data_IF_868738255167
#
_entry.id   IF_868738255167
#
_cell.length_a   1.000
_cell.length_b   1.000
_cell.length_c   1.000
_cell.angle_alpha   90.00
_cell.angle_beta   90.00
_cell.angle_gamma   90.00
#
_symmetry.space_group_name_H-M   'P 1'
#
loop_
_entity.id
_entity.type
_entity.pdbx_description
1 polymer ?
#
# COMPACT_ATOMS: atom_id res chain seq x y z
N UNK A 1 -21.14 -22.12 15.45
CA UNK A 1 -19.92 -21.56 16.30
C UNK A 1 -18.90 -21.49 15.81
N UNK A 2 -18.23 -20.22 15.05
CA UNK A 2 -17.29 -20.07 14.34
C UNK A 2 -16.11 -20.29 15.22
N UNK A 3 -15.20 -21.50 14.77
CA UNK A 3 -13.94 -21.98 15.19
C UNK A 3 -13.24 -20.57 15.03
N UNK A 4 -12.62 -19.90 15.61
CA UNK A 4 -11.87 -18.53 15.58
C UNK A 4 -10.32 -19.40 15.24
N UNK A 5 -10.20 -19.80 14.48
CA UNK A 5 -9.06 -20.89 13.95
C UNK A 5 -8.46 -19.99 12.82
N UNK A 6 -8.02 -18.85 12.89
CA UNK A 6 -7.31 -18.12 12.36
C UNK A 6 -8.39 -17.39 11.09
N UNK A 7 -8.40 -15.52 11.23
CA UNK A 7 -9.22 -14.92 10.29
C UNK A 7 -9.18 -15.23 8.80
N UNK A 8 -7.02 -15.58 8.51
CA UNK A 8 -6.64 -15.82 7.66
C UNK A 8 -6.08 -17.30 7.52
N UNK A 9 -6.35 -18.44 6.69
CA UNK A 9 -5.67 -19.30 7.01
C UNK A 9 -3.70 -19.26 6.98
N UNK A 10 -3.33 -20.10 7.20
CA UNK A 10 -1.61 -19.55 6.64
C UNK A 10 -2.01 -20.36 5.09
N UNK A 11 -2.53 -21.15 4.35
CA UNK A 11 -2.78 -21.31 3.28
C UNK A 11 -3.00 -19.58 2.34
N UNK A 12 -4.33 -19.17 2.87
CA UNK A 12 -4.45 -18.31 2.13
C UNK A 12 -2.88 -16.90 2.56
N UNK A 13 -2.57 -17.22 3.43
CA UNK A 13 -1.54 -16.08 3.65
C UNK A 13 -0.10 -16.05 3.01
N UNK A 14 0.05 -17.07 2.36
CA UNK A 14 1.33 -17.20 1.19
C UNK A 14 0.44 -16.96 -0.39
N UNK A 15 1.76 -16.13 -1.08
CA UNK A 15 1.54 -15.68 -2.42
C UNK A 15 1.67 -17.26 -3.14
N UNK A 16 0.99 -17.29 -4.70
CA UNK A 16 1.73 -18.41 -5.47
C UNK A 16 3.42 -18.06 -5.81
N UNK A 17 3.72 -19.19 -6.17
CA UNK A 17 5.31 -18.97 -6.54
C UNK A 17 5.23 -18.43 -8.02
N UNK A 18 5.99 -17.72 -8.30
CA UNK A 18 6.33 -16.82 -9.66
C UNK A 18 7.15 -17.39 -10.72
N UNK A 19 6.86 -17.60 -12.00
CA UNK A 19 7.33 -18.42 -12.69
C UNK A 19 8.96 -18.12 -13.25
N UNK A 20 8.71 -17.08 -12.98
CA UNK A 20 10.17 -16.13 -13.08
C UNK A 20 11.11 -15.72 -11.39
N UNK A 21 10.80 -16.42 -10.66
CA UNK A 21 11.27 -16.38 -9.16
C UNK A 21 12.98 -15.93 -9.60
N UNK A 22 13.46 -16.82 -10.41
CA UNK A 22 14.56 -16.79 -10.54
C UNK A 22 15.03 -15.60 -10.96
N UNK A 23 14.59 -14.67 -11.49
CA UNK A 23 15.01 -13.42 -12.28
C UNK A 23 14.46 -12.34 -11.24
N UNK A 24 13.86 -12.63 -10.63
CA UNK A 24 13.32 -11.23 -9.56
C UNK A 24 14.18 -10.23 -8.60
N UNK A 25 15.21 -11.11 -8.62
CA UNK A 25 16.80 -10.49 -7.81
C UNK A 25 17.81 -9.63 -8.74
N UNK A 26 17.20 -9.49 -10.07
CA UNK A 26 17.91 -8.84 -11.42
C UNK A 26 17.50 -7.57 -11.44
N UNK A 27 18.87 -6.75 -11.25
CA UNK A 27 18.35 -5.26 -11.00
C UNK A 27 18.64 -4.52 -12.72
N UNK A 28 17.25 -3.36 -12.14
CA UNK A 28 17.00 -2.62 -13.86
C UNK A 28 17.94 -1.80 -13.27
N UNK A 29 17.86 -0.61 -14.47
CA UNK A 29 19.11 0.49 -14.47
C UNK A 29 18.53 1.45 -14.10
N UNK A 30 19.37 2.59 -13.26
CA UNK A 30 17.91 3.63 -12.69
C UNK A 30 17.59 4.44 -13.89
N UNK A 31 16.23 4.68 -12.64
CA UNK A 31 14.85 5.16 -13.64
C UNK A 31 15.31 6.98 -14.22
N UNK A 32 16.18 7.23 -13.38
CA UNK A 32 17.27 8.41 -13.60
C UNK A 32 18.32 8.54 -14.78
N UNK A 33 18.87 7.20 -15.37
CA UNK A 33 19.83 7.33 -16.39
C UNK A 33 19.33 6.40 -17.32
N UNK A 34 18.41 5.14 -17.34
CA UNK A 34 17.75 4.70 -18.62
C UNK A 34 16.37 5.37 -19.00
N UNK A 35 16.01 5.33 -20.20
CA UNK A 35 14.84 5.74 -20.81
C UNK A 35 13.82 4.64 -20.34
N UNK A 36 12.47 4.94 -19.98
CA UNK A 36 11.61 3.66 -20.18
C UNK A 36 11.34 2.77 -21.58
N UNK A 37 11.84 3.66 -22.40
CA UNK A 37 12.11 1.90 -23.57
C UNK A 37 13.12 1.00 -23.32
N UNK A 38 14.37 1.47 -22.78
CA UNK A 38 15.30 1.11 -22.68
C UNK A 38 15.17 0.07 -21.57
N UNK A 39 14.35 0.49 -20.37
CA UNK A 39 14.74 -0.66 -19.19
C UNK A 39 13.43 -1.35 -19.83
N UNK A 40 11.96 -1.39 -20.50
CA UNK A 40 11.37 -2.40 -21.62
C UNK A 40 12.00 -3.00 -22.08
N UNK A 41 12.96 -2.72 -22.39
CA UNK A 41 13.96 -3.55 -23.63
C UNK A 41 14.72 -4.45 -22.77
N UNK A 42 15.48 -4.42 -21.48
CA UNK A 42 16.09 -5.15 -20.94
C UNK A 42 14.90 -5.78 -20.19
N UNK A 43 14.00 -5.58 -19.48
CA UNK A 43 13.32 -6.67 -18.80
C UNK A 43 12.52 -7.70 -20.09
N UNK A 44 12.20 -7.39 -21.30
CA UNK A 44 12.09 -8.25 -21.90
C UNK A 44 13.12 -9.56 -22.28
N UNK A 45 14.24 -8.64 -22.93
CA UNK A 45 15.35 -9.28 -22.91
C UNK A 45 16.03 -10.64 -21.86
N UNK A 46 15.75 -9.93 -20.44
CA UNK A 46 16.49 -10.79 -19.36
C UNK A 46 15.35 -11.30 -18.91
N UNK A 47 14.19 -11.21 -18.65
CA UNK A 47 12.77 -12.05 -18.62
C UNK A 47 12.86 -11.16 -17.41
N UNK A 48 12.41 -9.75 -16.74
CA UNK A 48 13.06 -9.79 -15.37
C UNK A 48 11.12 -8.65 -15.07
N UNK A 49 10.87 -9.32 -14.21
CA UNK A 49 9.46 -9.31 -13.67
C UNK A 49 9.66 -7.52 -12.97
N UNK A 50 7.68 -7.49 -13.39
CA UNK A 50 7.76 -6.16 -13.24
C UNK A 50 7.04 -5.45 -12.01
N UNK A 51 7.19 -7.06 -10.99
CA UNK A 51 6.36 -7.25 -9.89
C UNK A 51 7.36 -7.59 -8.66
N UNK A 52 7.17 -6.85 -7.48
CA UNK A 52 7.44 -7.72 -6.27
C UNK A 52 6.94 -8.62 -5.21
N UNK A 53 7.57 -9.64 -4.37
CA UNK A 53 6.16 -10.10 -2.91
C UNK A 53 6.11 -8.86 -1.99
N UNK A 54 5.28 -8.55 -1.92
CA UNK A 54 4.91 -7.91 -0.65
C UNK A 54 4.55 -8.84 0.43
N UNK A 55 5.30 -7.92 1.87
CA UNK A 55 4.28 -8.88 2.83
C UNK A 55 3.86 -7.44 3.75
N UNK A 56 2.37 -7.88 3.77
CA UNK A 56 0.96 -7.23 4.52
C UNK A 56 0.99 -7.23 6.07
N UNK A 57 1.33 -6.40 6.49
CA UNK A 57 0.73 -6.91 8.24
C UNK A 57 -1.07 -7.32 8.54
N UNK A 58 -0.64 -8.08 9.19
CA UNK A 58 -2.33 -8.68 10.04
C UNK A 58 -2.28 -7.80 11.72
N UNK A 59 -1.06 -7.91 12.09
CA UNK A 59 -0.97 -7.44 13.35
C UNK A 59 0.73 -7.55 13.49
N UNK A 60 1.28 -7.11 14.55
CA UNK A 60 3.04 -7.52 15.11
C UNK A 60 3.52 -8.16 14.63
N UNK A 61 3.30 -9.34 14.80
CA UNK A 61 3.48 -10.90 14.45
C UNK A 61 3.23 -11.71 13.51
N UNK A 62 2.33 -11.19 12.79
CA UNK A 62 1.46 -11.85 11.50
C UNK A 62 1.32 -10.80 10.09
N UNK A 63 2.15 -11.56 9.00
CA UNK A 63 1.74 -10.81 7.58
C UNK A 63 1.03 -12.05 6.74
N UNK A 64 0.68 -11.14 5.60
CA UNK A 64 0.46 -11.82 4.49
C UNK A 64 0.60 -11.27 3.40
N UNK A 65 0.87 -12.03 2.15
CA UNK A 65 1.83 -12.00 1.12
C UNK A 65 0.94 -11.64 -0.18
N UNK A 66 1.16 -10.59 -1.23
CA UNK A 66 0.84 -10.57 -2.17
C UNK A 66 1.64 -10.22 -3.44
N UNK A 67 1.63 -10.19 -5.14
CA UNK A 67 2.11 -9.57 -5.89
C UNK A 67 2.28 -8.10 -6.43
N UNK A 68 3.14 -7.19 -5.74
CA UNK A 68 2.77 -5.95 -6.26
C UNK A 68 3.09 -5.36 -7.71
N UNK A 69 2.48 -4.84 -8.23
CA UNK A 69 3.02 -3.95 -9.23
C UNK A 69 3.90 -2.70 -9.06
N UNK A 70 5.31 -2.90 -9.79
CA UNK A 70 6.19 -2.01 -9.23
C UNK A 70 5.82 -0.67 -10.45
N UNK A 71 5.33 0.51 -9.53
CA UNK A 71 4.95 1.92 -10.70
C UNK A 71 6.63 1.95 -11.52
N UNK A 72 6.12 2.47 -12.95
CA UNK A 72 7.08 2.87 -13.90
C UNK A 72 7.67 1.16 -14.61
N UNK A 73 7.36 0.05 -14.14
CA UNK A 73 7.78 -0.81 -14.53
C UNK A 73 6.94 -1.60 -15.38
N UNK A 74 6.95 -2.55 -16.63
CA UNK A 74 6.54 -2.88 -17.78
C UNK A 74 6.39 -4.37 -16.98
N UNK A 75 4.97 -4.86 -16.99
CA UNK A 75 4.60 -5.90 -16.49
C UNK A 75 4.68 -6.90 -17.53
N UNK A 76 5.35 -7.96 -17.18
CA UNK A 76 5.53 -9.65 -18.31
C UNK A 76 4.05 -10.21 -18.28
N UNK A 77 3.97 -10.76 -19.77
CA UNK A 77 2.71 -12.04 -19.55
C UNK A 77 2.33 -12.80 -18.40
N UNK A 78 3.72 -13.53 -17.85
CA UNK A 78 3.52 -14.06 -16.29
C UNK A 78 3.46 -13.54 -15.60
N UNK A 79 3.55 -12.13 -15.02
CA UNK A 79 3.26 -11.34 -14.10
C UNK A 79 1.84 -10.99 -14.05
N UNK A 80 1.19 -10.84 -15.00
CA UNK A 80 -0.17 -10.48 -15.33
C UNK A 80 -0.96 -12.12 -14.82
N UNK A 81 -0.45 -12.87 -15.29
CA UNK A 81 -1.11 -14.22 -15.18
C UNK A 81 -0.94 -14.55 -13.53
N UNK A 82 -0.04 -14.13 -13.23
CA UNK A 82 -0.13 -14.40 -11.81
C UNK A 82 -0.71 -13.44 -10.89
N UNK A 83 -1.04 -12.38 -11.55
CA UNK A 83 -2.23 -11.46 -10.84
C UNK A 83 -3.74 -12.07 -10.75
N UNK A 84 -3.73 -12.66 -12.16
CA UNK A 84 -4.94 -12.97 -12.50
C UNK A 84 -5.55 -14.09 -11.55
N UNK A 85 -4.21 -15.21 -11.42
CA UNK A 85 -4.49 -16.20 -10.57
C UNK A 85 -4.74 -16.11 -9.54
N UNK A 86 -4.16 -15.08 -9.00
CA UNK A 86 -4.15 -14.93 -6.93
C UNK A 86 -5.26 -13.92 -6.73
N UNK A 87 -5.54 -13.32 -7.38
CA UNK A 87 -6.96 -12.15 -7.70
C UNK A 87 -7.84 -12.76 -6.41
N UNK A 88 -8.63 -14.28 -6.59
CA UNK A 88 -9.47 -14.47 -5.76
C UNK A 88 -9.05 -14.81 -4.02
N UNK A 89 -7.74 -15.34 -4.08
CA UNK A 89 -6.96 -15.18 -2.37
C UNK A 89 -7.14 -13.92 -2.04
N UNK A 90 -6.75 -13.02 -2.93
CA UNK A 90 -6.22 -11.63 -2.31
C UNK A 90 -7.94 -11.48 -2.10
N UNK A 91 -9.00 -11.15 -2.88
CA UNK A 91 -10.00 -10.35 -2.56
C UNK A 91 -11.20 -11.44 -1.78
N UNK A 92 -11.00 -13.19 -1.02
CA UNK A 92 -10.81 -13.08 -0.02
C UNK A 92 -10.62 -13.03 0.99
N UNK A 93 -8.94 -12.14 0.93
CA UNK A 93 -8.74 -12.10 2.42
C UNK A 93 -9.44 -10.56 2.37
N UNK A 94 -9.36 -9.28 1.32
CA UNK A 94 -10.12 -8.29 1.78
C UNK A 94 -11.10 -8.19 2.13
N UNK A 95 -12.16 -9.13 1.60
CA UNK A 95 -13.55 -9.45 2.30
C UNK A 95 -13.89 -10.03 3.63
N UNK A 96 -13.14 -10.60 3.97
CA UNK A 96 -13.01 -11.05 5.48
C UNK A 96 -12.37 -10.10 6.12
N UNK A 97 -11.50 -8.61 5.57
CA UNK A 97 -11.10 -7.97 6.96
C UNK A 97 -12.17 -6.84 6.75
N UNK A 98 -12.89 -6.50 5.39
CA UNK A 98 -14.03 -5.45 5.27
C UNK A 98 -15.17 -5.90 6.24
N UNK A 99 -15.83 -7.43 5.85
CA UNK A 99 -16.66 -7.99 7.17
C UNK A 99 -16.40 -7.25 8.21
N UNK A 100 -15.38 -7.51 8.69
CA UNK A 100 -14.62 -7.67 10.04
C UNK A 100 -14.64 -5.81 11.04
N UNK A 101 -13.96 -5.34 9.78
CA UNK A 101 -13.33 -3.94 10.60
C UNK A 101 -14.33 -3.05 9.68
N UNK A 102 -14.85 -3.11 8.29
CA UNK A 102 -15.66 -1.89 7.61
C UNK A 102 -14.65 -1.34 6.70
N UNK A 103 -14.87 -1.13 5.78
CA UNK A 103 -13.81 -0.27 4.74
C UNK A 103 -14.76 0.80 4.33
N UNK A 104 -13.72 2.01 4.38
CA UNK A 104 -14.32 3.58 3.86
C UNK A 104 -13.82 3.81 2.36
N UNK A 105 -14.70 3.98 1.70
CA UNK A 105 -14.44 4.40 -0.21
C UNK A 105 -14.17 5.99 -0.22
N UNK A 106 -13.21 5.83 -0.68
CA UNK A 106 -12.92 7.29 -1.30
C UNK A 106 -12.48 7.52 -2.97
N UNK A 107 -13.69 8.39 -3.28
CA UNK A 107 -13.60 8.74 -5.05
C UNK A 107 -13.67 10.33 -4.94
N UNK A 108 -13.28 10.68 -6.41
CA UNK A 108 -13.09 12.17 -6.52
C UNK A 108 -14.16 12.79 -5.80
N UNK A 109 -15.63 12.57 -5.80
CA UNK A 109 -16.80 13.09 -4.89
C UNK A 109 -17.07 12.68 -3.66
N UNK A 110 -16.18 11.87 -3.03
CA UNK A 110 -16.39 11.42 -1.94
C UNK A 110 -16.56 12.99 -0.87
N UNK A 111 -17.31 12.28 0.34
CA UNK A 111 -17.48 13.66 1.23
C UNK A 111 -16.50 13.16 2.00
N UNK A 112 -15.82 13.60 2.81
CA UNK A 112 -14.82 13.07 3.67
C UNK A 112 -14.67 13.52 4.93
N UNK A 113 -16.34 13.89 5.38
CA UNK A 113 -16.75 14.03 7.06
C UNK A 113 -16.84 12.57 7.53
N UNK A 114 -16.44 12.58 8.55
CA UNK A 114 -16.73 11.23 9.39
C UNK A 114 -17.92 10.65 9.72
N UNK A 115 -18.72 10.83 8.83
CA UNK A 115 -20.50 10.73 8.49
C UNK A 115 -20.46 9.59 7.37
N UNK A 116 -19.65 9.52 6.54
CA UNK A 116 -19.08 8.21 5.67
C UNK A 116 -19.57 7.12 6.43
N UNK A 117 -20.73 6.18 6.43
CA UNK A 117 -20.81 5.09 6.49
C UNK A 117 -20.16 3.63 5.68
N UNK A 118 -19.28 3.23 7.09
CA UNK A 118 -18.16 1.85 6.35
C UNK A 118 -19.20 0.93 5.70
N UNK A 119 -18.39 0.38 4.49
CA UNK A 119 -19.23 -0.52 3.92
C UNK A 119 -18.45 -2.19 4.71
N UNK A 120 -19.42 -2.89 5.05
CA UNK A 120 -18.71 -4.78 5.51
C UNK A 120 -19.23 -5.70 4.11
N UNK A 121 -19.32 -5.27 2.97
CA UNK A 121 -19.33 -6.29 2.01
C UNK A 121 -18.28 -6.07 0.86
N UNK A 122 -17.35 -6.76 0.32
CA UNK A 122 -16.38 -6.46 -0.72
C UNK A 122 -16.90 -6.16 -2.15
N UNK A 123 -18.53 -6.98 -2.08
CA UNK A 123 -18.85 -6.19 -3.70
C UNK A 123 -19.15 -4.84 -3.69
N UNK A 124 -19.54 -4.27 -2.49
CA UNK A 124 -19.83 -3.18 -2.39
C UNK A 124 -18.71 -2.36 -3.13
N UNK A 125 -17.19 -2.41 -2.01
CA UNK A 125 -16.42 -2.26 -2.55
C UNK A 125 -15.73 -1.52 -4.59
N UNK A 126 -16.06 -3.00 -4.85
CA UNK A 126 -15.90 -3.51 -6.05
C UNK A 126 -17.12 -3.13 -7.01
N UNK A 127 -18.67 -2.55 -6.37
CA UNK A 127 -19.36 -1.51 -7.19
C UNK A 127 -18.75 -0.50 -7.60
N UNK A 128 -18.15 0.45 -5.97
CA UNK A 128 -17.96 1.37 -5.99
C UNK A 128 -16.91 1.74 -6.95
N UNK A 129 -15.57 0.77 -7.34
CA UNK A 129 -14.45 1.21 -8.07
C UNK A 129 -14.71 1.21 -9.50
N UNK A 130 -16.08 0.16 -9.55
CA UNK A 130 -16.89 0.15 -11.29
C UNK A 130 -17.24 1.28 -11.73
N UNK A 131 -18.38 1.89 -10.68
CA UNK A 131 -18.89 3.39 -10.97
C UNK A 131 -18.53 4.44 -11.12
N UNK A 132 -17.05 4.33 -10.31
CA UNK A 132 -15.74 5.67 -10.88
C UNK A 132 -15.16 5.06 -12.47
N UNK A 133 -15.30 4.11 -12.98
CA UNK A 133 -15.20 3.91 -14.26
C UNK A 133 -13.75 3.74 -14.42
N UNK A 134 -13.14 2.80 -12.93
CA UNK A 134 -11.38 2.15 -13.18
C UNK A 134 -12.25 0.51 -13.60
N UNK A 135 -11.32 0.31 -14.34
CA UNK A 135 -10.99 -1.40 -14.50
C UNK A 135 -10.07 -1.52 -12.87
N UNK A 136 -10.74 -2.74 -12.27
CA UNK A 136 -10.19 -3.09 -11.57
C UNK A 136 -8.95 -4.30 -11.36
N UNK A 137 -7.90 -4.46 -12.94
CA UNK A 137 -7.03 -5.40 -13.35
C UNK A 137 -6.61 -5.99 -12.16
N UNK A 138 -5.51 -5.08 -11.65
CA UNK A 138 -4.50 -5.00 -10.50
C UNK A 138 -4.75 -4.11 -8.91
N UNK A 139 -4.59 -4.52 -8.19
CA UNK A 139 -4.99 -4.59 -6.61
C UNK A 139 -3.99 -3.80 -6.10
N UNK A 140 -3.56 -3.04 -5.66
CA UNK A 140 -2.55 -2.43 -4.78
C UNK A 140 -2.44 -2.21 -3.27
N UNK A 141 -2.34 -2.49 -2.68
CA UNK A 141 -2.26 -2.30 -1.17
C UNK A 141 -1.31 -1.91 -0.61
N UNK A 142 -1.45 -1.21 0.48
CA UNK A 142 -0.20 -0.56 1.66
C UNK A 142 -0.81 -0.93 2.78
N UNK A 143 -0.15 -0.96 3.83
CA UNK A 143 -0.02 -0.44 5.37
C UNK A 143 0.13 0.41 5.62
N UNK A 144 -0.50 1.44 5.82
CA UNK A 144 -0.32 2.00 7.14
C UNK A 144 -0.09 2.47 8.40
N UNK A 145 1.14 2.41 9.20
CA UNK A 145 1.36 2.16 10.34
C UNK A 145 0.36 3.81 11.14
N UNK A 146 0.26 3.22 12.79
CA UNK A 146 -0.19 3.93 13.53
C UNK A 146 0.47 5.19 13.19
N UNK A 147 0.13 6.97 12.87
CA UNK A 147 0.74 7.90 13.23
C UNK A 147 -0.02 8.61 14.03
N UNK A 148 0.92 9.74 14.77
CA UNK A 148 0.55 10.25 15.40
C UNK A 148 1.51 11.91 15.37
N UNK A 149 0.57 13.48 15.11
CA UNK A 149 1.10 14.91 14.83
C UNK A 149 0.52 15.66 15.49
N UNK A 150 1.16 16.68 16.13
CA UNK A 150 0.70 18.03 16.58
C UNK A 150 0.84 19.16 14.55
N UNK A 151 -0.93 19.02 15.04
CA UNK A 151 -0.97 20.22 13.78
C UNK A 151 -1.94 21.52 13.88
N UNK A 152 -1.65 22.69 13.38
CA UNK A 152 -2.05 23.68 13.33
C UNK A 152 -3.55 23.88 12.02
N UNK A 153 -4.94 23.89 12.75
CA UNK A 153 -5.74 23.55 11.74
C UNK A 153 -6.63 24.90 11.41
N UNK A 154 -5.45 25.64 10.24
CA UNK A 154 -6.47 27.37 10.46
C UNK A 154 -7.68 26.99 9.36
N UNK A 155 -8.39 26.07 9.14
CA UNK A 155 -9.74 26.03 8.14
C UNK A 155 -10.39 24.57 8.16
N UNK A 156 -11.71 24.74 8.47
CA UNK A 156 -12.30 23.03 8.14
C UNK A 156 -12.25 22.32 6.83
N UNK A 157 -11.41 23.22 5.75
CA UNK A 157 -11.61 22.69 4.75
C UNK A 157 -10.00 22.28 4.26
N UNK A 158 -8.84 22.65 4.99
CA UNK A 158 -7.75 22.42 5.10
C UNK A 158 -7.63 20.96 4.84
N UNK A 159 -7.33 20.55 3.71
CA UNK A 159 -6.92 19.19 3.44
C UNK A 159 -5.34 19.39 3.26
N UNK A 160 -4.13 19.37 4.53
CA UNK A 160 -2.84 19.40 4.12
C UNK A 160 -1.90 18.56 4.30
N UNK A 161 -0.93 18.35 3.83
CA UNK A 161 0.21 17.44 4.25
C UNK A 161 1.36 18.59 4.67
N UNK A 162 1.74 18.16 5.80
CA UNK A 162 2.96 18.79 6.59
C UNK A 162 3.66 20.49 6.98
N UNK A 163 4.97 20.60 7.23
CA UNK A 163 5.14 20.98 8.69
C UNK A 163 4.99 22.29 8.94
N UNK A 164 5.30 22.34 10.64
CA UNK A 164 5.64 23.48 11.46
C UNK A 164 5.59 24.70 10.42
N UNK A 165 5.02 26.18 10.41
CA UNK A 165 5.42 27.42 10.20
C UNK A 165 6.12 27.67 11.34
N UNK A 166 7.53 27.94 11.74
CA UNK A 166 8.07 28.40 12.53
C UNK A 166 7.28 29.78 13.68
N UNK A 167 6.75 29.52 14.68
CA UNK A 167 6.26 30.45 15.36
C UNK A 167 5.02 30.41 15.80
N UNK A 168 4.19 29.54 15.10
CA UNK A 168 2.99 29.32 15.83
C UNK A 168 2.67 27.72 17.09
N UNK A 169 2.53 27.79 18.14
CA UNK A 169 2.24 26.71 18.81
C UNK A 169 0.86 25.80 17.93
N UNK A 170 1.17 24.75 18.13
CA UNK A 170 0.01 23.57 17.36
C UNK A 170 -0.97 23.72 18.85
N UNK A 171 -2.06 23.91 18.32
CA UNK A 171 -3.46 23.54 18.76
C UNK A 171 -4.37 22.23 18.73
N UNK A 172 -3.74 21.77 17.92
CA UNK A 172 -4.29 20.28 17.75
C UNK A 172 -2.99 18.58 17.92
N UNK A 173 -3.74 17.74 18.26
CA UNK A 173 -3.45 16.53 17.86
C UNK A 173 -3.98 15.52 17.03
N UNK A 174 -3.48 14.93 16.08
CA UNK A 174 -4.29 13.82 14.97
C UNK A 174 -3.67 12.77 15.44
N UNK A 175 -4.63 11.36 15.14
CA UNK A 175 -4.25 10.21 15.76
C UNK A 175 -4.82 9.61 14.89
N UNK A 176 -4.03 8.58 13.73
CA UNK A 176 -4.43 7.81 12.31
C UNK A 176 -3.69 6.40 13.61
N UNK A 177 -5.35 5.46 13.57
CA UNK A 177 -4.67 4.29 13.96
C UNK A 177 -4.03 3.70 12.70
N UNK A 178 -3.70 2.39 12.88
CA UNK A 178 -2.74 1.30 11.55
C UNK A 178 -4.04 1.42 10.77
N UNK A 179 -4.11 1.15 9.52
CA UNK A 179 -4.98 1.04 8.26
C UNK A 179 -4.25 0.33 7.18
N UNK A 180 -4.94 -0.12 6.43
CA UNK A 180 -4.89 -1.17 4.70
C UNK A 180 -5.35 0.29 4.22
N UNK A 181 -4.62 0.75 2.68
CA UNK A 181 -4.99 1.21 2.06
C UNK A 181 -5.36 0.48 0.74
N UNK A 182 -6.16 0.52 0.26
CA UNK A 182 -6.50 -0.55 -1.08
C UNK A 182 -6.82 0.47 -2.67
N UNK A 183 -5.68 0.58 -3.43
CA UNK A 183 -6.31 1.02 -4.66
C UNK A 183 -6.20 0.08 -6.03
N UNK A 184 -7.06 0.30 -6.91
CA UNK A 184 -7.86 -0.31 -7.73
C UNK A 184 -6.52 0.22 -8.91
N UNK A 185 -5.86 -0.35 -10.24
CA UNK A 185 -5.64 0.22 -11.17
C UNK A 185 -5.74 -0.83 -12.10
N UNK A 186 -6.15 0.03 -13.68
CA UNK A 186 -6.28 -0.30 -14.66
C UNK A 186 -4.56 -1.30 -15.19
N UNK A 187 -4.82 -2.01 -16.46
CA UNK A 187 -3.29 -2.61 -16.91
C UNK A 187 -4.03 -2.32 -18.36
N UNK A 188 -2.77 -1.64 -19.11
CA UNK A 188 -2.76 -0.95 -20.28
C UNK A 188 -1.99 -1.92 -21.35
N UNK A 189 -1.91 -2.77 -22.34
CA UNK A 189 -1.17 -3.36 -23.19
C UNK A 189 -0.21 -2.65 -23.77
N UNK A 190 0.76 -2.95 -23.94
CA UNK A 190 2.32 -2.16 -24.78
C UNK A 190 3.08 -3.51 -25.21
N UNK A 191 3.87 -2.85 -26.07
CA UNK A 191 4.60 -4.34 -26.83
C UNK A 191 5.55 -4.42 -25.79
N UNK A 192 4.78 -5.84 -26.13
CA UNK A 192 5.69 -6.90 -25.45
C UNK A 192 5.01 -7.30 -23.77
N UNK A 193 4.44 -6.59 -23.30
CA UNK A 193 3.57 -6.63 -21.75
C UNK A 193 2.36 -5.63 -21.49
N UNK A 194 2.31 -5.11 -20.14
CA UNK A 194 1.39 -4.22 -20.09
C UNK A 194 2.26 -3.41 -19.15
N UNK A 195 1.14 -2.43 -18.50
CA UNK A 195 1.38 -1.22 -17.86
C UNK A 195 0.75 -0.70 -16.55
N UNK A 196 0.26 -0.37 -15.61
CA UNK A 196 -0.21 0.28 -14.87
C UNK A 196 -0.56 1.64 -15.53
N UNK A 197 -2.15 2.18 -15.41
CA UNK A 197 -2.17 3.36 -15.50
C UNK A 197 -2.04 4.33 -14.71
N UNK A 198 -1.16 5.19 -14.80
CA UNK A 198 -0.67 5.81 -13.90
C UNK A 198 -1.59 7.43 -13.40
N UNK A 199 -2.69 7.97 -14.66
CA UNK A 199 -3.31 8.81 -14.46
C UNK A 199 -4.54 8.43 -14.16
N UNK A 200 -4.98 8.08 -12.15
CA UNK A 200 -5.99 7.25 -12.10
C UNK A 200 -6.75 8.92 -11.41
N UNK A 201 -8.41 8.61 -11.50
CA UNK A 201 -9.35 9.11 -10.91
C UNK A 201 -9.11 8.41 -9.12
N UNK A 202 -8.99 9.36 -8.63
CA UNK A 202 -9.02 9.28 -6.67
C UNK A 202 -9.60 7.93 -6.83
N UNK A 203 -9.76 6.62 -6.00
CA UNK A 203 -10.66 5.95 -5.86
C UNK A 203 -10.02 4.58 -5.14
N UNK A 204 -9.79 4.63 -4.11
CA UNK A 204 -9.46 3.86 -2.76
C UNK A 204 -10.70 3.26 -1.99
N UNK A 205 -10.22 2.26 -0.77
CA UNK A 205 -10.64 1.22 0.26
C UNK A 205 -9.83 1.60 1.40
N UNK A 206 -9.96 2.09 2.23
CA UNK A 206 -9.30 2.21 3.52
C UNK A 206 -10.23 1.16 4.59
N UNK A 207 -9.34 0.40 5.46
CA UNK A 207 -10.26 -0.79 6.16
C UNK A 207 -8.99 -0.13 8.08
N UNK A 208 -9.88 0.78 8.85
CA UNK A 208 -9.06 1.47 9.86
C UNK A 208 -9.25 0.08 10.96
N UNK A 209 -7.71 0.18 11.54
CA UNK A 209 -7.75 -0.85 12.97
C UNK A 209 -8.30 -0.07 14.37
N UNK A 210 -9.26 1.35 13.89
CA UNK A 210 -9.46 1.83 14.82
C UNK A 210 -10.02 3.16 14.29
N UNK A 211 -10.68 4.56 15.13
CA UNK A 211 -11.45 5.32 14.94
C UNK A 211 -10.29 6.46 14.60
N UNK A 212 -9.98 7.03 13.51
CA UNK A 212 -9.18 7.99 13.47
C UNK A 212 -9.47 9.48 13.81
N UNK A 213 -8.65 10.11 14.47
CA UNK A 213 -9.48 11.30 15.20
C UNK A 213 -8.52 12.71 15.11
N UNK A 214 -9.11 14.22 15.51
CA UNK A 214 -8.58 15.07 15.91
C UNK A 214 -8.95 15.05 17.07
N UNK A 215 -7.86 16.09 17.78
CA UNK A 215 -8.11 16.50 19.44
C UNK A 215 -7.21 18.10 19.36
N UNK A 216 -8.89 18.68 20.08
CA UNK A 216 -8.55 20.18 20.07
C UNK A 216 -7.15 20.15 21.79
N UNK A 217 -6.28 20.99 21.89
CA UNK A 217 -5.11 20.84 23.23
C UNK A 217 -5.84 21.94 23.86
N UNK A 218 -7.05 23.02 23.52
CA UNK A 218 -7.34 24.27 24.54
C UNK A 218 -8.28 23.73 24.97
N UNK A 219 -9.49 22.92 24.17
CA UNK A 219 -10.87 22.63 24.85
C UNK A 219 -10.82 21.16 24.98
N UNK A 220 -9.87 20.64 24.68
CA UNK A 220 -10.20 18.66 24.62
C UNK A 220 -10.95 17.91 23.81
N UNK A 221 -11.43 18.69 23.08
CA UNK A 221 -12.97 18.29 21.79
C UNK A 221 -12.25 17.53 21.44
N UNK A 222 -12.90 16.62 20.79
CA UNK A 222 -12.55 15.28 19.68
C UNK A 222 -13.64 15.44 18.34
N UNK A 223 -13.15 15.19 17.39
CA UNK A 223 -13.77 14.64 16.25
C UNK A 223 -13.27 13.32 15.85
N UNK A 224 -13.90 12.64 14.79
CA UNK A 224 -13.49 11.50 13.93
C UNK A 224 -13.27 11.84 12.29
N UNK A 225 -12.40 11.78 11.37
CA UNK A 225 -12.24 11.69 10.30
C UNK A 225 -11.08 10.80 9.81
N UNK A 226 -12.00 10.49 9.08
CA UNK A 226 -11.47 8.55 7.95
C UNK A 226 -10.56 9.32 6.99
N UNK A 227 -10.29 10.38 6.21
CA UNK A 227 -9.66 11.44 5.01
C UNK A 227 -8.36 11.97 5.80
N UNK A 228 -8.14 11.63 7.21
CA UNK A 228 -6.52 11.61 7.46
C UNK A 228 -5.75 11.62 6.56
N UNK A 229 -4.00 11.78 6.46
CA UNK A 229 -3.58 10.96 5.76
C UNK A 229 -2.29 11.93 5.76
N UNK A 230 -1.63 11.59 7.45
CA UNK A 230 -0.22 11.64 7.80
C UNK A 230 0.59 10.92 7.42
N UNK A 231 0.03 9.26 8.22
CA UNK A 231 0.45 7.82 7.94
C UNK A 231 1.14 7.93 6.63
N UNK A 232 2.21 7.17 6.55
CA UNK A 232 2.95 6.86 5.56
C UNK A 232 3.49 5.50 4.83
N UNK A 233 3.37 4.59 3.86
CA UNK A 233 2.95 3.25 3.48
C UNK A 233 4.46 2.42 4.83
N UNK A 234 4.11 1.29 4.80
CA UNK A 234 5.21 0.68 5.12
C UNK A 234 5.51 -0.21 4.32
N UNK A 235 6.61 0.37 3.57
CA UNK A 235 7.18 -0.83 2.47
C UNK A 235 7.67 -1.97 2.77
N UNK A 236 7.32 -3.13 2.97
CA UNK A 236 7.90 -4.53 3.10
C UNK A 236 7.97 -5.37 1.71
N UNK A 237 9.04 -5.48 1.47
CA UNK A 237 9.51 -6.10 0.02
C UNK A 237 10.19 -7.27 0.90
N UNK A 238 10.53 -7.68 2.24
CA UNK A 238 11.52 -8.91 2.47
C UNK A 238 11.13 -9.05 4.47
N UNK A 239 10.89 -9.90 4.70
CA UNK A 239 10.29 -10.38 6.26
C UNK A 239 11.23 -9.08 7.41
N UNK A 240 10.51 -8.46 7.83
CA UNK A 240 10.62 -7.47 8.72
C UNK A 240 11.72 -7.98 9.79
N UNK A 241 12.08 -9.09 10.10
CA UNK A 241 12.83 -9.85 10.91
C UNK A 241 14.31 -9.92 10.19
N UNK A 242 14.46 -10.41 9.24
CA UNK A 242 15.40 -10.46 8.30
C UNK A 242 16.36 -9.57 8.27
N UNK A 243 15.80 -8.07 8.28
CA UNK A 243 16.98 -6.74 8.35
C UNK A 243 17.40 -6.62 9.44
N UNK A 244 17.68 -7.55 10.27
CA UNK A 244 18.05 -7.06 11.91
C UNK A 244 19.21 -8.04 11.48
N UNK A 245 20.01 -8.55 10.92
CA UNK A 245 21.41 -9.26 10.85
C UNK A 245 21.74 -9.41 9.59
N UNK A 246 21.48 -8.02 9.02
CA UNK A 246 22.69 -7.66 7.53
C UNK A 246 23.68 -6.34 7.85
N UNK A 247 23.61 -5.79 9.10
CA UNK A 247 24.99 -5.09 9.05
C UNK A 247 26.60 -5.62 9.82
N UNK A 248 27.08 -6.61 9.41
CA UNK A 248 28.35 -6.44 9.13
C UNK A 248 29.28 -7.29 8.35
N UNK A 249 29.35 -6.94 6.93
CA UNK A 249 30.21 -7.68 6.32
C UNK A 249 31.08 -6.04 5.24
N UNK A 250 30.71 -4.81 4.99
CA UNK A 250 31.69 -4.21 4.43
C UNK A 250 32.03 -3.07 5.13
N UNK A 251 32.86 -3.02 6.16
CA UNK A 251 33.80 -1.81 6.78
C UNK A 251 35.38 -2.92 6.86
N UNK A 252 36.13 -3.25 6.02
CA UNK A 252 37.10 -3.55 5.84
C UNK A 252 38.29 -2.49 4.82
N UNK A 253 37.79 -1.25 5.79
CA UNK A 253 39.24 -0.37 5.24
C UNK A 253 40.22 -0.36 5.77
N UNK A 254 41.62 -0.62 4.51
CA UNK A 254 42.88 -1.23 5.36
C UNK A 254 43.07 0.16 6.64
N UNK A 255 43.65 0.12 8.07
CA UNK A 255 44.31 0.58 9.02
C UNK A 255 45.74 0.87 8.37
N UNK A 256 45.79 2.63 8.28
CA UNK A 256 47.08 2.81 7.58
C UNK A 256 48.07 2.25 8.78
N UNK A 257 49.23 2.34 8.37
CA UNK A 257 50.32 1.79 9.03
C UNK A 257 51.01 3.50 9.34
N UNK A 258 51.24 4.02 10.31
CA UNK A 258 51.45 5.36 10.44
C UNK A 258 52.49 4.74 11.56
N UNK A 259 54.12 4.75 11.28
CA UNK A 259 55.33 5.77 11.37
C UNK A 259 55.23 7.05 11.90
#
# INVERSE_FOLDING_TARGET
MLEFNSLISEELALAPEHPLEQNLERSLPDIRVASPEEMRAIQRCDRIPGIVRRLIPFNATTVWEYWWCVPGRMLLPEDVEIIRCDRQRIETILAKLIWLLGGNCFGENSCLYGDAEPVYDWQQVLEFARCTGISTDAIDIDFLPTAIAQVNLSHPYDKLPVPIAEGKTPNYVVVEPGHWHIEFFPLQPIEGGFELVEQKPMCSCQIWTGKPFIKNLETGETTTRYDLGLATPLDITSHPWLSFGQEEAESRLPLGVGE
#
